data_IF_828935569651
#
_entry.id   IF_828935569651
#
_cell.length_a   1.000
_cell.length_b   1.000
_cell.length_c   1.000
_cell.angle_alpha   90.00
_cell.angle_beta   90.00
_cell.angle_gamma   90.00
#
_symmetry.space_group_name_H-M   'P 1'
#
loop_
_entity.id
_entity.type
_entity.pdbx_description
1 polymer ?
#
# COMPACT_ATOMS: atom_id res chain seq x y z
N UNK A 1 -4.89 13.73 -16.10
CA UNK A 1 -5.14 12.87 -14.83
C UNK A 1 -6.70 12.49 -15.00
N UNK A 2 -6.54 11.12 -13.97
CA UNK A 2 -8.04 9.91 -14.43
C UNK A 2 -7.72 9.49 -12.96
N UNK A 3 -9.20 9.34 -12.37
CA UNK A 3 -9.63 9.00 -11.48
C UNK A 3 -8.98 7.74 -10.86
N UNK A 4 -8.24 6.93 -11.94
CA UNK A 4 -7.68 5.23 -11.93
C UNK A 4 -6.43 5.97 -11.31
N UNK A 5 -5.38 7.05 -11.88
CA UNK A 5 -3.98 7.50 -12.03
C UNK A 5 -4.23 8.26 -10.70
N UNK A 6 -5.55 8.94 -9.86
CA UNK A 6 -5.12 9.57 -8.87
C UNK A 6 -5.06 8.74 -7.10
N UNK A 7 -3.60 8.29 -7.18
CA UNK A 7 -3.31 6.97 -6.27
C UNK A 7 -2.52 7.45 -5.10
N UNK A 8 -2.15 9.14 -4.95
CA UNK A 8 -0.94 9.61 -4.76
C UNK A 8 -1.75 11.24 -4.04
N UNK A 9 -1.14 11.42 -3.10
CA UNK A 9 -1.81 13.12 -2.39
C UNK A 9 -1.25 14.25 -3.21
N UNK A 10 0.63 13.95 -3.96
CA UNK A 10 1.13 14.80 -4.53
C UNK A 10 1.21 14.67 -5.85
N UNK A 11 0.74 15.19 -6.66
CA UNK A 11 0.06 14.27 -8.35
C UNK A 11 1.40 15.20 -9.18
N UNK A 12 2.13 14.23 -9.45
CA UNK A 12 3.61 14.80 -10.07
C UNK A 12 3.50 14.23 -11.28
N UNK A 13 3.11 12.97 -11.81
CA UNK A 13 2.95 12.83 -13.17
C UNK A 13 2.04 11.88 -13.28
N UNK A 14 0.98 11.23 -14.05
CA UNK A 14 0.30 10.11 -14.76
C UNK A 14 0.80 9.47 -15.98
N UNK A 15 0.29 8.30 -15.54
CA UNK A 15 0.70 7.45 -16.49
C UNK A 15 -0.26 7.38 -18.33
N UNK A 16 -1.07 8.54 -17.92
CA UNK A 16 -1.63 9.01 -19.54
C UNK A 16 -1.14 10.53 -19.47
N UNK A 17 -0.32 10.47 -20.38
CA UNK A 17 -0.54 11.66 -21.13
C UNK A 17 -1.01 12.46 -22.36
N UNK A 18 -1.76 13.30 -22.23
CA UNK A 18 -2.31 13.64 -23.80
C UNK A 18 -1.06 14.38 -24.70
N UNK A 19 -2.05 13.86 -25.96
CA UNK A 19 -0.57 14.44 -27.35
C UNK A 19 -1.28 15.64 -27.21
N UNK A 20 -0.64 16.84 -27.90
CA UNK A 20 -1.08 18.16 -28.00
C UNK A 20 -2.49 18.12 -28.99
N UNK A 21 -2.85 17.23 -29.76
CA UNK A 21 -4.43 16.63 -30.29
C UNK A 21 -5.51 16.74 -29.61
N UNK A 22 -5.04 16.13 -27.96
CA UNK A 22 -6.22 15.86 -27.37
C UNK A 22 -6.47 16.63 -26.03
N UNK A 23 -5.55 18.07 -25.93
CA UNK A 23 -5.34 19.27 -25.02
C UNK A 23 -6.93 19.96 -25.84
N UNK A 24 -6.80 20.30 -27.11
CA UNK A 24 -7.13 20.76 -27.96
C UNK A 24 -8.63 20.77 -28.12
N UNK A 25 -9.50 19.52 -27.86
CA UNK A 25 -10.89 18.93 -27.78
C UNK A 25 -11.82 18.75 -26.91
N UNK A 26 -10.93 19.82 -25.91
CA UNK A 26 -12.23 20.45 -24.70
C UNK A 26 -11.65 19.78 -23.27
N UNK A 27 -10.47 19.67 -22.95
CA UNK A 27 -9.93 19.05 -21.63
C UNK A 27 -9.58 20.40 -21.11
N UNK A 28 -10.15 20.25 -19.93
CA UNK A 28 -9.71 21.84 -18.80
C UNK A 28 -8.72 21.67 -17.95
N UNK A 29 -7.37 22.33 -18.72
CA UNK A 29 -6.16 22.20 -17.63
C UNK A 29 -6.69 23.02 -16.55
N UNK A 30 -5.67 22.77 -15.14
CA UNK A 30 -5.71 23.71 -14.06
C UNK A 30 -4.45 23.74 -14.17
N UNK A 31 -4.02 24.55 -13.30
CA UNK A 31 -2.22 25.05 -12.94
C UNK A 31 -1.59 24.06 -11.63
N UNK A 32 -0.99 23.91 -11.52
CA UNK A 32 0.06 23.81 -9.97
C UNK A 32 -0.91 24.12 -9.05
N UNK A 33 -0.52 23.93 -7.79
CA UNK A 33 -1.56 24.09 -6.52
C UNK A 33 -2.83 24.16 -6.24
N UNK A 34 -3.51 23.19 -7.42
CA UNK A 34 -5.12 22.79 -7.51
C UNK A 34 -5.64 21.71 -6.77
N UNK A 35 -6.27 21.46 -5.78
CA UNK A 35 -7.02 20.16 -5.54
C UNK A 35 -7.73 19.28 -6.17
N UNK A 36 -7.39 18.29 -7.00
CA UNK A 36 -8.15 17.51 -7.50
C UNK A 36 -8.65 16.43 -6.93
N UNK A 37 -10.26 15.76 -6.85
CA UNK A 37 -10.84 14.84 -6.11
C UNK A 37 -11.53 14.17 -7.19
N UNK A 38 -12.08 13.02 -6.70
CA UNK A 38 -12.91 12.12 -7.60
C UNK A 38 -13.90 12.27 -7.19
N UNK A 39 -14.77 13.15 -8.53
CA UNK A 39 -16.44 13.07 -7.60
C UNK A 39 -17.61 12.27 -8.55
N UNK A 40 -17.21 11.43 -9.22
CA UNK A 40 -17.69 10.26 -9.66
C UNK A 40 -17.05 8.66 -10.34
N UNK A 41 -17.48 7.57 -9.46
CA UNK A 41 -16.85 6.29 -9.84
C UNK A 41 -17.02 5.63 -8.37
N UNK A 42 -16.67 3.80 -8.51
CA UNK A 42 -16.88 3.17 -7.97
C UNK A 42 -15.82 3.35 -6.86
N UNK A 43 -14.70 3.67 -6.94
CA UNK A 43 -13.87 4.01 -5.19
C UNK A 43 -13.99 4.83 -4.68
N UNK A 44 -15.23 5.56 -4.68
CA UNK A 44 -15.79 6.90 -3.81
C UNK A 44 -17.14 5.85 -2.77
N UNK A 45 -17.39 4.76 -3.19
CA UNK A 45 -18.15 3.57 -1.91
C UNK A 45 -17.35 3.47 -0.44
N UNK A 46 -15.41 3.21 -1.25
CA UNK A 46 -14.46 2.66 -0.17
C UNK A 46 -13.40 3.70 0.20
N UNK A 47 -13.29 4.53 -0.54
CA UNK A 47 -12.50 5.67 -0.56
C UNK A 47 -12.98 6.89 -0.81
N UNK A 48 -12.23 8.08 -0.43
CA UNK A 48 -12.30 9.62 -0.60
C UNK A 48 -10.88 9.60 -1.45
N UNK A 49 -10.56 9.92 -2.79
CA UNK A 49 -9.49 10.21 -4.00
C UNK A 49 -9.35 11.38 -4.24
N UNK A 50 -8.28 11.84 -3.57
CA UNK A 50 -7.84 13.27 -3.51
C UNK A 50 -6.28 13.42 -3.92
N UNK A 51 -5.89 14.56 -4.41
CA UNK A 51 -4.37 14.96 -4.25
C UNK A 51 -4.00 16.41 -4.42
N UNK A 52 -3.06 17.24 -4.88
CA UNK A 52 -2.23 18.81 -4.85
C UNK A 52 -1.59 18.75 -6.13
N UNK A 53 -2.06 19.16 -7.31
CA UNK A 53 -1.17 19.46 -8.42
C UNK A 53 0.00 20.09 -8.08
N UNK A 54 0.83 19.25 -8.73
CA UNK A 54 2.75 19.64 -8.02
C UNK A 54 2.96 20.41 -9.48
N UNK A 55 2.53 20.95 -10.52
CA UNK A 55 2.51 21.19 -12.02
C UNK A 55 1.30 21.10 -12.57
N UNK A 56 1.10 22.12 -14.04
CA UNK A 56 -0.19 21.93 -14.71
C UNK A 56 -0.53 20.46 -15.01
N UNK A 57 -2.04 20.32 -15.07
CA UNK A 57 -2.58 18.92 -15.01
C UNK A 57 -3.59 19.25 -16.05
N UNK A 58 -3.75 18.09 -16.96
CA UNK A 58 -5.46 17.91 -18.29
C UNK A 58 -6.63 17.51 -17.07
N UNK A 59 -7.95 17.60 -16.48
CA UNK A 59 -8.51 16.97 -16.12
C UNK A 59 -9.54 16.16 -17.03
N UNK A 60 -9.61 15.11 -16.30
CA UNK A 60 -11.06 14.37 -16.89
C UNK A 60 -12.39 14.72 -16.41
N UNK A 61 -13.16 14.31 -17.00
CA UNK A 61 -14.76 14.48 -16.45
C UNK A 61 -15.02 13.88 -15.42
N UNK A 62 -14.87 12.63 -14.68
CA UNK A 62 -14.69 12.39 -13.03
C UNK A 62 -14.03 12.79 -12.25
N UNK A 63 -13.38 13.87 -12.40
CA UNK A 63 -12.68 14.74 -11.42
C UNK A 63 -12.75 16.18 -11.29
N UNK A 64 -12.85 16.82 -10.06
CA UNK A 64 -13.19 18.08 -9.73
C UNK A 64 -11.60 18.88 -9.39
N UNK A 65 -11.28 20.03 -10.23
CA UNK A 65 -10.10 21.18 -9.69
C UNK A 65 -10.97 21.68 -9.00
N UNK A 66 -10.46 21.94 -7.30
CA UNK A 66 -10.62 23.22 -6.58
C UNK A 66 -9.22 24.13 -6.63
N UNK A 67 -9.36 25.38 -7.15
CA UNK A 67 -8.75 26.27 -6.95
C UNK A 67 -8.52 27.40 -5.88
N UNK A 68 -7.51 27.37 -4.88
CA UNK A 68 -7.81 28.00 -3.37
C UNK A 68 -7.57 29.32 -4.02
N UNK A 69 -8.41 29.88 -3.46
CA UNK A 69 -7.88 31.22 -3.25
C UNK A 69 -6.71 31.97 -2.59
N UNK A 70 -6.45 33.21 -2.92
CA UNK A 70 -5.00 33.86 -2.56
C UNK A 70 -4.28 33.97 -1.55
N UNK A 71 -5.42 33.60 -0.45
CA UNK A 71 -5.22 33.52 0.62
C UNK A 71 -5.24 32.58 1.59
N UNK A 72 -5.29 31.23 1.52
CA UNK A 72 -5.38 30.25 1.57
C UNK A 72 -3.96 29.72 0.96
N UNK A 73 -3.52 28.74 1.96
CA UNK A 73 -2.00 27.75 1.38
C UNK A 73 -2.51 26.94 1.12
N UNK A 74 -2.37 26.46 -0.06
CA UNK A 74 -3.24 25.59 -1.29
C UNK A 74 -2.76 23.94 -0.27
N UNK A 75 -1.35 24.06 0.31
CA UNK A 75 -1.09 22.45 1.01
C UNK A 75 -2.08 22.55 1.86
N UNK A 76 -1.84 23.40 2.97
CA UNK A 76 -3.02 23.21 3.85
C UNK A 76 -4.54 22.94 3.54
N UNK A 77 -5.42 23.53 3.11
CA UNK A 77 -6.55 23.28 2.12
C UNK A 77 -6.46 21.92 1.67
N UNK A 78 -5.45 21.27 0.96
CA UNK A 78 -5.38 19.91 0.78
C UNK A 78 -5.52 18.80 1.88
N UNK A 79 -4.60 19.28 2.97
CA UNK A 79 -4.76 18.49 4.36
C UNK A 79 -5.61 18.30 5.17
N UNK A 80 -6.31 20.51 4.94
CA UNK A 80 -7.68 20.54 6.01
C UNK A 80 -8.60 19.34 5.05
N UNK A 81 -9.01 19.22 3.99
CA UNK A 81 -9.88 18.42 3.14
C UNK A 81 -9.63 16.82 3.41
N UNK A 82 -8.41 16.71 3.61
CA UNK A 82 -8.07 15.04 3.80
C UNK A 82 -8.56 14.77 4.74
N UNK A 83 -8.03 15.14 6.02
CA UNK A 83 -8.53 14.93 7.40
C UNK A 83 -9.90 14.78 7.63
N UNK A 84 -10.86 15.14 6.64
CA UNK A 84 -12.55 15.25 6.42
C UNK A 84 -12.86 14.07 5.54
N UNK A 85 -11.97 13.43 5.11
CA UNK A 85 -12.18 12.43 4.32
C UNK A 85 -13.82 11.37 4.84
N UNK A 86 -13.98 11.59 5.93
CA UNK A 86 -15.08 10.00 6.48
C UNK A 86 -16.51 11.33 6.56
N UNK A 87 -16.21 12.17 6.88
CA UNK A 87 -17.43 13.15 6.48
C UNK A 87 -17.73 13.58 5.02
N UNK A 88 -16.89 13.39 4.15
CA UNK A 88 -17.00 13.33 2.64
C UNK A 88 -17.64 12.37 2.20
N UNK A 89 -17.15 11.16 2.62
CA UNK A 89 -17.59 9.75 1.76
C UNK A 89 -19.00 9.96 2.72
N UNK A 90 -19.36 10.24 4.26
CA UNK A 90 -20.83 10.29 4.39
C UNK A 90 -22.22 10.98 3.07
N UNK A 91 -21.01 11.65 2.36
CA UNK A 91 -22.09 12.52 1.48
C UNK A 91 -22.38 11.69 -0.06
N UNK A 92 -21.39 10.92 -0.19
CA UNK A 92 -21.94 10.15 -1.38
C UNK A 92 -22.73 9.64 -1.61
N UNK A 93 -23.58 9.75 -2.87
CA UNK A 93 -24.49 8.94 -2.97
C UNK A 93 -24.66 8.21 -4.27
N UNK A 94 -25.55 7.22 -4.69
CA UNK A 94 -25.49 6.30 -5.71
C UNK A 94 -25.71 6.95 -6.87
N UNK A 95 -25.70 6.99 -8.00
CA UNK A 95 -25.65 7.37 -9.43
C UNK A 95 -26.02 6.41 -10.27
N UNK A 96 -27.24 5.52 -10.65
CA UNK A 96 -27.71 4.72 -11.62
C UNK A 96 -26.38 3.11 -11.21
N UNK A 97 -26.48 2.24 -11.55
CA UNK A 97 -25.30 0.85 -11.92
C UNK A 97 -24.32 0.75 -10.44
N UNK A 98 -24.72 0.58 -9.28
CA UNK A 98 -23.66 1.23 -8.92
C UNK A 98 -22.79 2.40 -8.35
N UNK A 99 -22.45 3.08 -9.23
CA UNK A 99 -21.17 4.38 -9.12
C UNK A 99 -22.02 5.16 -8.11
N UNK A 100 -20.63 5.79 -7.08
CA UNK A 100 -20.82 6.79 -6.16
C UNK A 100 -20.40 7.89 -7.03
N UNK A 101 -21.25 9.21 -7.01
CA UNK A 101 -21.60 10.61 -6.89
C UNK A 101 -21.13 11.30 -5.59
N UNK A 102 -20.46 12.65 -5.93
CA UNK A 102 -20.33 13.59 -4.56
C UNK A 102 -21.10 14.59 -5.46
N UNK A 103 -22.06 14.67 -4.51
CA UNK A 103 -22.86 16.08 -4.74
C UNK A 103 -21.54 17.64 -4.36
N UNK A 104 -21.31 18.45 -5.23
CA UNK A 104 -20.78 19.70 -5.68
C UNK A 104 -20.73 20.64 -4.37
N UNK A 105 -22.17 20.30 -4.32
CA UNK A 105 -22.77 21.62 -3.50
C UNK A 105 -22.91 21.00 -2.19
N UNK A 106 -22.68 19.73 -1.70
CA UNK A 106 -22.87 19.49 -0.06
C UNK A 106 -21.49 19.74 -0.08
N UNK A 107 -20.29 19.17 -0.89
CA UNK A 107 -18.58 19.41 -0.84
C UNK A 107 -18.75 20.62 -0.64
N UNK A 108 -19.15 21.90 -1.01
CA UNK A 108 -19.11 23.41 -1.03
C UNK A 108 -19.55 23.80 0.41
N UNK A 109 -20.53 22.92 1.04
CA UNK A 109 -21.38 23.50 2.51
C UNK A 109 -20.03 22.87 3.39
N UNK A 110 -19.07 21.89 3.32
CA UNK A 110 -18.46 21.71 4.06
C UNK A 110 -17.44 22.85 5.11
N UNK A 111 -17.83 22.33 6.03
CA UNK A 111 -17.08 23.59 7.37
C UNK A 111 -15.88 23.38 7.81
N UNK A 112 -14.79 24.11 7.05
CA UNK A 112 -13.10 24.04 7.53
C UNK A 112 -12.73 24.94 8.53
N UNK A 113 -12.14 24.13 9.59
CA UNK A 113 -11.42 25.47 10.43
C UNK A 113 -10.30 25.71 9.56
N UNK A 114 -9.90 27.42 9.55
CA UNK A 114 -9.40 28.29 8.96
C UNK A 114 -8.42 29.27 9.95
N UNK A 115 -6.83 28.26 10.29
CA UNK A 115 -6.69 28.95 11.03
C UNK A 115 -5.55 30.64 10.59
N UNK A 116 -5.36 31.64 10.63
CA UNK A 116 -4.50 32.61 10.40
C UNK A 116 -3.61 32.14 9.65
N UNK A 117 -2.97 32.72 8.11
CA UNK A 117 -2.24 32.30 7.24
C UNK A 117 -0.88 31.99 7.45
N UNK A 118 -0.14 32.56 8.90
CA UNK A 118 1.04 32.10 9.31
C UNK A 118 0.77 30.81 10.13
N UNK A 119 0.45 30.53 10.42
CA UNK A 119 -0.30 28.97 11.35
C UNK A 119 -0.87 27.86 9.63
N UNK A 120 -1.10 28.13 8.51
CA UNK A 120 -1.69 27.51 7.62
C UNK A 120 -0.18 27.29 6.96
N UNK A 121 0.40 27.93 7.18
CA UNK A 121 1.83 27.79 6.29
C UNK A 121 2.58 26.97 6.99
N UNK A 122 2.90 27.28 8.68
CA UNK A 122 3.47 26.53 9.40
C UNK A 122 2.91 24.71 9.57
N UNK A 123 1.98 24.27 9.35
CA UNK A 123 0.99 23.24 9.30
C UNK A 123 1.38 22.47 7.87
N UNK A 124 1.62 23.35 6.88
CA UNK A 124 1.65 22.77 5.38
C UNK A 124 2.91 22.69 4.77
N UNK A 125 4.02 22.85 6.18
CA UNK A 125 5.79 23.18 6.23
C UNK A 125 5.78 22.04 6.65
N UNK A 126 5.19 21.73 7.94
CA UNK A 126 5.36 20.58 8.96
C UNK A 126 4.90 18.86 8.35
N UNK A 127 3.79 19.21 8.39
CA UNK A 127 3.43 17.82 7.39
C UNK A 127 3.79 17.27 6.19
N UNK A 128 4.04 18.28 5.24
CA UNK A 128 4.51 18.69 3.86
C UNK A 128 6.36 17.81 3.93
N UNK A 129 7.15 18.52 5.21
CA UNK A 129 8.08 17.18 4.87
C UNK A 129 8.50 16.17 5.94
N UNK A 130 6.97 15.82 6.23
CA UNK A 130 6.88 14.37 6.50
C UNK A 130 5.86 14.00 5.46
N UNK A 131 5.22 14.07 4.67
CA UNK A 131 5.21 13.41 3.58
C UNK A 131 6.27 13.37 2.45
N UNK A 132 6.92 14.21 2.57
CA UNK A 132 8.73 14.05 1.64
C UNK A 132 9.36 12.84 1.89
N UNK A 133 9.47 13.28 3.22
CA UNK A 133 10.11 12.07 4.01
C UNK A 133 9.72 10.24 3.70
N UNK A 134 7.94 10.15 3.98
CA UNK A 134 7.28 8.87 3.41
C UNK A 134 8.19 8.77 1.73
N UNK A 135 7.66 9.46 0.85
CA UNK A 135 7.59 9.37 -0.40
C UNK A 135 9.34 8.97 -0.64
N UNK A 136 10.11 9.99 0.11
CA UNK A 136 11.79 9.26 -0.26
C UNK A 136 11.70 7.88 0.17
N UNK A 137 11.46 7.85 1.32
CA UNK A 137 11.71 6.11 1.54
C UNK A 137 10.69 5.23 1.09
N UNK A 138 9.76 5.25 0.27
CA UNK A 138 9.20 5.11 -0.46
C UNK A 138 9.89 4.40 -1.99
N UNK A 139 10.65 5.79 -2.13
CA UNK A 139 11.49 5.11 -3.84
C UNK A 139 12.42 4.59 -3.00
N UNK A 140 13.03 5.07 -1.88
CA UNK A 140 14.37 3.86 -1.27
C UNK A 140 13.60 2.50 -1.48
N UNK A 141 12.72 1.98 -1.13
CA UNK A 141 12.43 0.83 -1.43
C UNK A 141 12.66 0.26 -2.50
N UNK A 142 11.68 0.42 -3.56
CA UNK A 142 11.16 0.27 -4.64
C UNK A 142 12.48 0.21 -5.67
N UNK A 143 13.88 1.45 -5.23
CA UNK A 143 15.44 0.75 -5.94
C UNK A 143 15.88 -0.07 -5.25
N UNK A 144 15.89 -0.28 -3.87
CA UNK A 144 16.64 -1.30 -3.47
C UNK A 144 15.94 -2.90 -3.69
N UNK A 145 15.00 -3.00 -4.26
CA UNK A 145 14.27 -4.05 -4.74
C UNK A 145 14.93 -4.52 -6.00
N UNK A 146 14.15 -3.24 -6.89
CA UNK A 146 15.00 -3.85 -7.96
C UNK A 146 16.88 -3.64 -7.86
N UNK A 147 17.11 -3.49 -6.84
CA UNK A 147 18.67 -3.35 -7.14
C UNK A 147 19.25 -5.18 -6.41
N UNK A 148 18.08 -5.41 -5.98
CA UNK A 148 18.52 -6.96 -5.45
C UNK A 148 18.24 -7.61 -6.17
N UNK A 149 17.19 -7.83 -7.39
CA UNK A 149 16.30 -8.44 -8.31
C UNK A 149 17.85 -8.81 -9.31
N UNK A 150 18.10 -7.25 -9.62
CA UNK A 150 19.16 -7.59 -10.74
C UNK A 150 20.49 -8.22 -10.26
N UNK A 151 20.76 -8.14 -9.02
CA UNK A 151 22.16 -8.65 -8.19
C UNK A 151 22.03 -10.36 -7.78
N UNK A 152 20.72 -10.54 -7.49
CA UNK A 152 20.33 -11.92 -7.78
C UNK A 152 20.23 -12.83 -9.15
N UNK A 153 19.58 -11.95 -10.16
CA UNK A 153 19.87 -12.82 -11.41
C UNK A 153 21.63 -13.08 -11.73
N UNK A 154 22.02 -11.82 -11.64
CA UNK A 154 23.50 -11.44 -11.88
C UNK A 154 24.51 -12.45 -11.27
N UNK A 155 24.41 -12.59 -9.99
CA UNK A 155 24.85 -14.10 -9.22
C UNK A 155 24.36 -15.46 -9.57
N UNK A 156 23.24 -15.52 -9.90
CA UNK A 156 22.50 -16.59 -10.02
C UNK A 156 23.17 -17.48 -11.85
N UNK A 157 23.53 -16.40 -12.36
CA UNK A 157 23.60 -16.84 -13.58
C UNK A 157 24.71 -18.22 -13.62
N UNK A 158 25.86 -17.98 -12.65
CA UNK A 158 27.15 -18.78 -13.02
C UNK A 158 26.88 -19.98 -11.81
N UNK A 159 25.74 -20.16 -11.11
CA UNK A 159 25.65 -21.04 -10.15
C UNK A 159 25.12 -22.40 -10.71
N UNK A 160 25.81 -23.45 -10.18
CA UNK A 160 25.20 -25.01 -9.80
C UNK A 160 23.60 -25.28 -10.46
N UNK A 161 22.82 -25.93 -10.79
CA UNK A 161 21.45 -25.71 -10.69
C UNK A 161 21.24 -27.59 -9.76
N UNK A 162 20.30 -27.30 -8.81
CA UNK A 162 20.93 -28.42 -8.46
C UNK A 162 19.03 -28.49 -7.40
N UNK A 163 18.26 -29.83 -7.47
CA UNK A 163 16.93 -29.98 -7.22
C UNK A 163 16.56 -29.46 -5.73
N UNK A 164 15.69 -28.80 -6.17
CA UNK A 164 15.16 -27.47 -4.90
C UNK A 164 15.11 -28.72 -3.11
N UNK A 165 14.40 -29.73 -3.86
CA UNK A 165 14.52 -30.76 -2.94
C UNK A 165 15.32 -31.61 -1.68
N UNK A 166 16.44 -31.01 -2.42
CA UNK A 166 18.16 -31.36 -2.11
C UNK A 166 18.48 -30.01 -1.12
N UNK A 167 18.05 -28.90 -0.78
CA UNK A 167 18.11 -28.14 -0.57
C UNK A 167 17.72 -27.82 0.48
N UNK A 168 15.89 -27.99 0.33
CA UNK A 168 14.70 -27.46 1.48
C UNK A 168 14.33 -28.89 2.46
N UNK A 169 13.93 -28.74 3.30
CA UNK A 169 12.93 -29.50 4.02
C UNK A 169 11.67 -28.96 4.91
N UNK A 170 10.35 -29.91 4.73
CA UNK A 170 9.02 -29.04 4.93
C UNK A 170 8.57 -29.90 6.23
N UNK A 171 8.70 -28.98 7.23
CA UNK A 171 7.84 -29.33 8.44
C UNK A 171 6.63 -29.24 8.45
N UNK A 172 5.93 -30.24 8.36
CA UNK A 172 4.04 -30.32 8.67
C UNK A 172 3.47 -30.06 9.89
N UNK A 173 4.54 -29.77 10.97
CA UNK A 173 4.34 -29.40 12.26
C UNK A 173 2.80 -28.84 12.69
N UNK A 174 1.26 -29.21 12.86
CA UNK A 174 0.46 -28.52 12.89
C UNK A 174 -0.28 -28.32 14.51
N UNK A 175 -0.56 -27.38 14.81
CA UNK A 175 -0.36 -27.24 15.53
C UNK A 175 -2.20 -26.13 15.75
N UNK A 176 -2.97 -26.57 16.94
CA UNK A 176 -4.00 -26.22 17.45
C UNK A 176 -3.98 -24.70 18.19
N UNK A 177 -4.06 -23.88 18.11
CA UNK A 177 -3.50 -22.63 18.54
C UNK A 177 -4.66 -22.50 19.90
N UNK A 178 -5.46 -23.08 20.62
CA UNK A 178 -6.23 -22.92 21.42
C UNK A 178 -5.91 -23.91 22.23
N UNK A 179 -5.05 -24.31 22.38
CA UNK A 179 -3.99 -25.15 23.53
C UNK A 179 -2.72 -24.45 23.77
N UNK A 180 -2.61 -23.26 23.36
CA UNK A 180 -1.93 -22.44 23.84
C UNK A 180 -2.39 -21.20 24.62
N UNK A 181 -4.10 -20.72 24.64
CA UNK A 181 -4.45 -20.57 25.66
C UNK A 181 -4.21 -18.74 25.07
N UNK A 182 -3.70 -17.88 25.80
CA UNK A 182 -3.79 -16.64 25.79
C UNK A 182 -2.20 -16.60 25.50
N UNK A 183 -1.73 -17.18 25.28
CA UNK A 183 -0.39 -17.13 24.75
C UNK A 183 0.12 -16.17 23.31
N UNK A 184 0.24 -15.40 23.53
CA UNK A 184 0.93 -14.01 22.27
C UNK A 184 1.73 -14.93 21.16
N UNK A 185 1.50 -15.09 19.60
CA UNK A 185 1.89 -15.38 19.05
C UNK A 185 2.30 -14.51 17.60
N UNK A 186 2.98 -14.80 16.86
CA UNK A 186 3.21 -14.16 15.75
C UNK A 186 2.63 -15.02 14.44
N UNK A 187 1.22 -14.55 14.45
CA UNK A 187 0.22 -15.40 13.10
C UNK A 187 0.79 -14.62 11.85
N UNK A 188 1.15 -15.71 11.01
CA UNK A 188 1.41 -15.32 9.61
C UNK A 188 0.33 -15.42 8.33
N UNK A 189 -0.80 -14.86 8.26
CA UNK A 189 -1.45 -15.07 7.42
C UNK A 189 -1.63 -14.44 6.26
N UNK A 190 -2.16 -14.98 5.13
CA UNK A 190 -2.38 -14.15 3.60
C UNK A 190 -2.67 -12.42 3.69
N UNK A 191 -4.05 -12.13 4.39
CA UNK A 191 -4.04 -10.90 4.91
C UNK A 191 -3.00 -10.13 5.26
N UNK A 192 -2.19 -10.68 6.30
CA UNK A 192 -1.56 -10.22 6.83
C UNK A 192 0.23 -10.10 6.21
N UNK A 193 0.64 -11.01 4.97
CA UNK A 193 1.58 -10.66 4.07
C UNK A 193 1.01 -9.86 3.10
N UNK A 194 -0.46 -9.37 2.37
CA UNK A 194 -0.82 -8.27 1.93
C UNK A 194 -0.75 -6.95 2.71
N UNK A 195 -0.61 -6.82 3.97
CA UNK A 195 -1.06 -5.64 4.63
C UNK A 195 1.06 -5.79 5.35
N UNK A 196 1.49 -5.56 4.37
CA UNK A 196 2.79 -5.39 4.45
C UNK A 196 3.99 -6.02 4.95
N UNK A 197 3.31 -7.30 5.05
CA UNK A 197 4.53 -8.53 4.87
C UNK A 197 4.83 -8.48 6.78
N UNK A 198 3.80 -8.20 7.17
CA UNK A 198 4.24 -8.28 8.97
C UNK A 198 3.15 -9.80 9.70
N UNK A 199 3.91 -10.29 10.71
CA UNK A 199 2.80 -11.03 11.23
C UNK A 199 2.24 -10.39 12.52
N UNK A 200 1.18 -10.66 12.49
CA UNK A 200 0.07 -10.32 13.27
C UNK A 200 0.28 -10.80 14.89
N UNK A 201 0.39 -9.69 15.53
CA UNK A 201 0.53 -10.29 17.55
C UNK A 201 -0.41 -10.59 17.86
N UNK A 202 -1.50 -11.65 18.39
CA UNK A 202 -2.42 -11.79 18.66
C UNK A 202 -2.60 -12.70 19.37
N UNK A 203 -3.34 -13.02 20.56
CA UNK A 203 -3.50 -13.99 21.71
C UNK A 203 -3.72 -15.60 20.38
N UNK A 204 -3.18 -16.65 20.75
CA UNK A 204 -2.99 -17.85 20.05
C UNK A 204 -4.80 -18.27 20.01
N UNK A 205 -5.63 -17.94 21.35
CA UNK A 205 -7.05 -18.14 21.40
C UNK A 205 -7.91 -18.01 20.26
N UNK A 206 -7.56 -16.52 19.86
CA UNK A 206 -8.34 -15.92 18.96
C UNK A 206 -8.38 -16.35 17.62
N UNK A 207 -7.22 -16.86 17.08
CA UNK A 207 -6.87 -17.57 15.96
C UNK A 207 -7.80 -19.21 15.97
N UNK A 208 -8.95 -18.98 15.37
CA UNK A 208 -10.02 -20.45 15.79
C UNK A 208 -10.01 -21.52 14.49
N UNK A 209 -9.03 -21.52 13.38
CA UNK A 209 -8.44 -22.56 13.07
C UNK A 209 -7.25 -23.46 13.09
N UNK A 210 -6.55 -24.34 12.86
CA UNK A 210 -5.35 -25.17 12.95
C UNK A 210 -4.52 -23.98 12.26
N UNK A 211 -3.20 -24.35 12.79
CA UNK A 211 -1.81 -23.45 11.74
C UNK A 211 -0.48 -24.41 11.86
N UNK A 212 0.13 -23.86 10.85
CA UNK A 212 1.57 -24.43 10.81
C UNK A 212 2.55 -24.01 11.79
N UNK A 213 3.04 -24.44 12.94
CA UNK A 213 4.21 -24.38 13.71
C UNK A 213 5.07 -23.49 12.83
N UNK A 214 5.80 -22.63 12.88
CA UNK A 214 7.01 -21.86 11.72
C UNK A 214 8.16 -21.89 12.34
N UNK A 215 9.25 -22.72 12.41
CA UNK A 215 10.40 -22.50 12.63
C UNK A 215 11.11 -21.32 12.88
N UNK A 216 12.77 -21.45 13.07
CA UNK A 216 13.76 -20.32 13.02
C UNK A 216 13.76 -20.35 11.63
N UNK A 217 14.38 -19.30 10.75
CA UNK A 217 15.15 -19.25 9.17
C UNK A 217 14.27 -20.03 8.22
N UNK A 218 12.96 -19.46 8.40
CA UNK A 218 11.72 -20.74 7.40
C UNK A 218 11.62 -19.77 6.37
N UNK A 219 11.69 -20.39 5.28
CA UNK A 219 11.05 -19.39 4.02
C UNK A 219 9.46 -19.58 3.86
N UNK A 220 8.77 -18.87 3.68
CA UNK A 220 7.22 -19.41 3.72
C UNK A 220 6.73 -19.33 1.91
N UNK A 221 6.09 -19.95 1.20
CA UNK A 221 5.72 -19.83 -0.04
C UNK A 221 4.22 -19.89 0.08
N UNK A 222 3.27 -19.53 -0.17
CA UNK A 222 2.15 -19.45 -0.48
C UNK A 222 1.34 -20.28 -1.55
N UNK A 223 0.90 -21.20 -1.35
CA UNK A 223 -0.12 -22.52 -1.97
C UNK A 223 -1.01 -21.84 -2.88
N UNK A 224 -2.03 -20.59 -2.36
CA UNK A 224 -2.89 -19.83 -3.09
C UNK A 224 -2.52 -18.92 -4.06
N UNK A 225 -2.72 -18.64 -5.30
CA UNK A 225 -2.75 -18.15 -6.31
C UNK A 225 -1.25 -17.41 -6.79
N UNK A 226 -0.67 -18.84 -6.83
CA UNK A 226 1.28 -18.66 -7.41
C UNK A 226 1.43 -17.78 -8.63
N UNK A 227 0.75 -16.64 -9.14
CA UNK A 227 0.88 -15.55 -9.58
C UNK A 227 1.51 -14.22 -9.31
N UNK A 228 0.99 -14.27 -7.88
CA UNK A 228 1.44 -13.31 -6.84
C UNK A 228 2.31 -13.96 -5.48
N UNK A 229 3.72 -13.13 -6.13
CA UNK A 229 4.34 -13.73 -5.12
C UNK A 229 4.36 -13.49 -3.58
N UNK A 230 4.25 -14.24 -3.00
CA UNK A 230 3.75 -14.61 -1.36
C UNK A 230 4.88 -15.37 -0.63
N UNK A 231 5.97 -15.01 -1.13
CA UNK A 231 7.40 -15.55 -0.26
C UNK A 231 7.72 -14.91 1.01
N UNK A 232 7.42 -15.34 2.25
CA UNK A 232 7.93 -14.57 3.32
C UNK A 232 9.04 -15.52 3.80
N UNK A 233 9.74 -14.59 4.28
CA UNK A 233 10.82 -14.62 5.26
C UNK A 233 10.87 -14.85 6.36
N UNK A 234 11.01 -15.92 7.36
CA UNK A 234 10.87 -15.33 8.94
C UNK A 234 11.99 -15.16 9.80
N UNK A 235 12.07 -14.48 10.23
CA UNK A 235 13.21 -13.70 10.58
C UNK A 235 13.54 -14.32 12.29
N UNK A 236 14.77 -14.37 12.49
CA UNK A 236 15.59 -14.73 13.77
C UNK A 236 14.27 -14.26 14.99
N UNK A 237 13.71 -13.21 15.05
CA UNK A 237 12.96 -12.94 16.55
C UNK A 237 12.66 -14.05 17.22
N UNK A 238 13.00 -14.36 18.52
CA UNK A 238 12.76 -15.61 19.23
C UNK A 238 11.46 -15.21 20.23
N UNK A 239 11.01 -14.17 20.46
CA UNK A 239 10.65 -13.79 21.48
C UNK A 239 9.01 -14.24 21.82
N UNK A 240 8.19 -14.70 20.68
CA UNK A 240 7.57 -15.23 20.49
C UNK A 240 7.20 -17.17 19.68
N UNK A 241 6.11 -17.94 20.27
CA UNK A 241 6.02 -18.53 18.51
C UNK A 241 5.18 -18.28 17.86
N UNK A 242 5.83 -18.77 16.26
CA UNK A 242 4.87 -18.46 15.48
C UNK A 242 3.89 -19.07 14.76
N UNK A 243 2.88 -19.34 14.31
CA UNK A 243 1.88 -19.78 13.53
C UNK A 243 1.37 -19.44 12.07
N UNK A 244 1.67 -20.27 11.52
CA UNK A 244 1.17 -19.83 9.97
C UNK A 244 -0.29 -20.68 9.39
N UNK A 245 -1.04 -19.93 8.53
CA UNK A 245 -2.13 -20.01 7.57
C UNK A 245 -1.44 -21.43 6.84
N UNK A 246 -2.52 -22.45 7.26
CA UNK A 246 -2.30 -24.19 6.23
C UNK A 246 -2.34 -23.44 5.14
N UNK A 247 -2.29 -22.40 4.55
CA UNK A 247 -2.10 -21.78 2.56
C UNK A 247 -0.55 -21.78 2.39
N UNK A 248 0.32 -21.68 3.49
CA UNK A 248 1.66 -21.05 3.28
C UNK A 248 2.27 -22.87 3.34
N UNK A 249 3.64 -23.27 2.38
CA UNK A 249 4.18 -24.00 2.55
C UNK A 249 5.70 -23.82 2.95
N UNK A 250 5.78 -24.26 4.37
CA UNK A 250 7.12 -23.65 4.99
C UNK A 250 8.21 -24.84 4.75
N UNK A 251 9.25 -24.00 4.13
CA UNK A 251 10.24 -24.74 3.70
C UNK A 251 11.61 -23.96 4.59
N UNK A 252 12.18 -25.17 5.25
CA UNK A 252 13.52 -24.70 5.74
C UNK A 252 15.15 -25.30 5.66
N UNK A 253 16.11 -24.97 5.98
CA UNK A 253 17.00 -25.41 5.04
C UNK A 253 17.15 -27.29 5.87
N UNK A 254 17.59 -27.92 4.78
CA UNK A 254 17.71 -29.04 4.83
C UNK A 254 18.57 -29.61 5.52
N UNK A 255 18.68 -30.91 6.32
CA UNK A 255 19.51 -31.45 7.12
C UNK A 255 20.85 -31.67 6.45
N UNK A 256 21.20 -31.29 5.19
CA UNK A 256 22.48 -31.67 4.48
C UNK A 256 23.54 -31.14 4.73
N UNK A 257 24.64 -31.96 5.31
CA UNK A 257 25.86 -32.05 5.18
C UNK A 257 26.50 -30.86 4.93
N UNK A 258 27.65 -30.23 5.55
CA UNK A 258 28.16 -28.89 4.95
C UNK A 258 28.25 -28.68 3.43
N UNK A 259 28.00 -27.89 2.93
CA UNK A 259 28.27 -27.73 0.97
C UNK A 259 29.69 -27.36 1.00
N UNK A 260 30.66 -28.61 1.60
CA UNK A 260 32.00 -28.65 1.37
C UNK A 260 33.07 -29.85 0.90
N UNK A 261 31.68 -30.79 1.36
CA UNK A 261 32.11 -32.20 0.98
C UNK A 261 32.64 -32.77 -0.58
N UNK A 262 31.95 -32.41 -1.47
CA UNK A 262 32.16 -32.74 -2.94
C UNK A 262 31.81 -31.57 -4.03
N UNK A 263 33.40 -30.29 -3.75
CA UNK A 263 33.38 -30.25 -5.56
C UNK A 263 34.70 -30.86 -5.21
#
# INVERSE_FOLDING_TARGET
MSSKSLTSFRIRDSDRRLSELGAASGTKLVPKDTILMVVRGMSLKSEFRMGITQREVALSQDLKGLIPRSDLDPTFLAYALQSRSDDVLDMVDEAGHGTGRLQTDRLFALELLLPPRAEQESIAATLGVIDDKIESNRRAIVLASALLDAMAVQYGSELPSVPLGRLVSTPKNTVNPKTLGEQVVDHYSLPAFDDGARPERTPASTIMSNKLAVPHEAIMVSRLNPRFNRTWWVGDDETQPKLASTEFLVLTAGTAARIGDRL
#
